data_IF_001039715793
#
_entry.id   IF_001039715793
#
_cell.length_a   1.000
_cell.length_b   1.000
_cell.length_c   1.000
_cell.angle_alpha   90.00
_cell.angle_beta   90.00
_cell.angle_gamma   90.00
#
_symmetry.space_group_name_H-M   'P 1'
#
loop_
_entity.id
_entity.type
_entity.pdbx_description
1 polymer ?
#
# COMPACT_ATOMS: atom_id res chain seq x y z
N UNK A 1 19.00 -8.54 -10.01
CA UNK A 1 17.37 -8.85 -9.16
C UNK A 1 17.52 -10.51 -8.73
N UNK A 2 16.93 -10.30 -7.20
CA UNK A 2 16.98 -11.01 -6.06
C UNK A 2 17.30 -12.41 -6.05
N UNK A 3 17.28 -12.93 -7.36
CA UNK A 3 17.12 -14.37 -7.89
C UNK A 3 17.46 -14.43 -9.18
N UNK A 4 18.94 -15.21 -9.50
CA UNK A 4 19.33 -14.95 -11.05
C UNK A 4 19.00 -15.71 -12.08
N UNK A 5 18.60 -16.88 -11.53
CA UNK A 5 17.98 -18.04 -12.36
C UNK A 5 16.28 -18.33 -12.31
N UNK A 6 15.50 -17.75 -11.83
CA UNK A 6 14.03 -17.88 -12.16
C UNK A 6 12.87 -16.76 -11.06
N UNK A 7 11.90 -17.38 -10.65
CA UNK A 7 10.79 -16.54 -10.55
C UNK A 7 10.67 -16.06 -8.91
N UNK A 8 10.34 -15.25 -8.17
CA UNK A 8 9.59 -14.73 -7.31
C UNK A 8 7.78 -14.31 -7.54
N UNK A 9 7.30 -15.26 -6.80
CA UNK A 9 5.77 -15.37 -6.93
C UNK A 9 5.56 -14.20 -5.70
N UNK A 10 4.92 -13.38 -5.40
CA UNK A 10 4.30 -13.18 -4.20
C UNK A 10 2.92 -12.63 -4.45
N UNK A 11 2.50 -13.95 -3.46
CA UNK A 11 0.53 -14.25 -3.33
C UNK A 11 -0.17 -14.14 -1.98
N UNK A 12 -0.50 -13.05 -2.22
CA UNK A 12 -0.96 -12.63 -1.00
C UNK A 12 -2.71 -12.74 -1.27
N UNK A 13 -3.32 -13.43 -2.11
CA UNK A 13 -5.08 -13.28 -2.99
C UNK A 13 -5.38 -14.96 -1.77
N UNK A 14 -6.69 -14.72 -2.53
CA UNK A 14 -7.77 -16.15 -2.61
C UNK A 14 -6.81 -16.96 -2.26
N UNK A 15 -7.40 -18.09 -1.01
CA UNK A 15 -6.89 -19.51 -0.78
C UNK A 15 -7.35 -20.44 -1.76
N UNK A 16 -7.42 -21.57 -2.34
CA UNK A 16 -7.15 -22.62 -2.95
C UNK A 16 -7.29 -22.44 -4.40
N UNK A 17 -5.93 -21.61 -4.50
CA UNK A 17 -5.88 -21.37 -5.81
C UNK A 17 -4.94 -22.24 -6.55
N UNK A 18 -3.65 -22.98 -5.68
CA UNK A 18 -2.45 -23.87 -5.80
C UNK A 18 -2.97 -25.43 -5.32
N UNK A 19 -2.37 -25.98 -5.89
CA UNK A 19 -2.73 -27.63 -5.69
C UNK A 19 -1.54 -27.73 -4.82
N UNK A 20 -0.16 -26.80 -5.05
CA UNK A 20 0.25 -27.43 -4.15
C UNK A 20 0.57 -26.94 -2.39
N UNK A 21 0.45 -27.74 -1.72
CA UNK A 21 0.14 -27.01 0.10
C UNK A 21 1.19 -26.23 0.57
N UNK A 22 2.12 -26.15 0.09
CA UNK A 22 3.31 -25.27 0.33
C UNK A 22 2.89 -23.64 -0.25
N UNK A 23 2.61 -23.80 -1.70
CA UNK A 23 2.09 -22.36 -2.37
C UNK A 23 0.74 -22.02 -1.58
N UNK A 24 -0.03 -22.76 -1.10
CA UNK A 24 -1.12 -22.51 -0.49
C UNK A 24 -0.97 -21.85 0.86
N UNK A 25 0.35 -22.38 1.75
CA UNK A 25 0.22 -21.82 3.18
C UNK A 25 1.16 -20.70 3.60
N UNK A 26 1.63 -20.28 2.36
CA UNK A 26 2.65 -19.11 2.38
C UNK A 26 2.59 -17.94 1.59
N UNK A 27 3.22 -17.04 1.75
CA UNK A 27 2.85 -15.81 1.03
C UNK A 27 3.82 -15.62 -0.12
N UNK A 28 5.24 -16.29 0.18
CA UNK A 28 6.09 -15.99 -0.94
C UNK A 28 6.95 -16.64 -1.59
N UNK A 29 6.73 -17.53 -2.70
CA UNK A 29 7.06 -18.51 -3.69
C UNK A 29 8.27 -18.40 -4.86
N UNK A 30 9.85 -19.15 -4.23
CA UNK A 30 10.60 -19.10 -5.19
C UNK A 30 10.63 -20.30 -6.71
N UNK A 31 10.46 -20.09 -7.68
CA UNK A 31 10.32 -20.90 -8.62
C UNK A 31 11.84 -20.56 -9.50
N UNK A 32 12.00 -21.69 -9.74
CA UNK A 32 13.69 -21.77 -10.81
C UNK A 32 12.75 -21.46 -12.44
N UNK A 33 13.88 -21.53 -13.06
CA UNK A 33 13.81 -20.85 -14.56
C UNK A 33 12.45 -21.08 -15.39
N UNK A 34 11.83 -22.21 -15.20
CA UNK A 34 10.76 -23.17 -15.62
C UNK A 34 9.63 -22.85 -15.18
N UNK A 35 9.31 -22.11 -13.64
CA UNK A 35 8.50 -22.03 -13.01
C UNK A 35 7.96 -23.03 -12.20
N UNK A 36 8.69 -24.06 -12.04
CA UNK A 36 8.51 -24.92 -10.72
C UNK A 36 8.89 -24.35 -9.15
N UNK A 37 8.01 -24.88 -8.32
CA UNK A 37 8.13 -24.95 -6.92
C UNK A 37 9.74 -25.09 -6.62
N UNK A 38 10.61 -24.12 -6.02
CA UNK A 38 11.48 -24.33 -5.19
C UNK A 38 11.41 -24.70 -4.01
N UNK A 39 10.80 -23.16 -3.29
CA UNK A 39 10.41 -23.19 -1.65
C UNK A 39 9.74 -22.35 -1.45
N UNK A 40 9.27 -22.18 -0.11
CA UNK A 40 8.11 -20.77 0.36
C UNK A 40 8.87 -20.22 1.36
N UNK A 41 8.26 -18.86 1.73
CA UNK A 41 8.44 -18.16 2.72
C UNK A 41 7.56 -17.56 3.37
N UNK A 42 7.65 -16.79 4.62
CA UNK A 42 6.28 -16.08 5.14
C UNK A 42 5.30 -16.94 4.83
N UNK A 43 5.12 -17.61 6.22
CA UNK A 43 3.36 -17.97 6.40
C UNK A 43 2.52 -17.17 6.47
N UNK A 44 0.90 -17.50 6.29
CA UNK A 44 0.01 -16.84 5.82
C UNK A 44 -0.39 -16.30 7.12
N UNK A 45 -0.96 -15.49 8.00
CA UNK A 45 -1.47 -14.90 8.80
C UNK A 45 -3.22 -14.79 9.15
N UNK A 46 -3.49 -14.66 7.59
CA UNK A 46 -4.95 -15.12 7.55
C UNK A 46 -5.64 -16.24 7.35
N UNK A 47 -5.84 -17.51 7.58
CA UNK A 47 -6.30 -18.74 7.24
C UNK A 47 -7.88 -18.61 6.42
N UNK A 48 -8.48 -17.79 6.81
CA UNK A 48 -9.63 -18.07 5.96
C UNK A 48 -9.10 -16.80 4.69
N UNK A 49 -10.47 -17.44 3.76
CA UNK A 49 -10.30 -16.87 2.06
C UNK A 49 -10.41 -15.27 2.63
N UNK A 50 -9.25 -13.99 1.95
CA UNK A 50 -9.51 -12.73 1.67
C UNK A 50 -9.50 -12.66 0.55
N UNK A 51 -10.75 -12.13 -0.65
CA UNK A 51 -10.38 -11.71 -1.60
C UNK A 51 -9.76 -10.75 -2.46
N UNK A 52 -8.87 -9.75 -1.32
CA UNK A 52 -8.62 -8.37 -1.16
C UNK A 52 -7.24 -8.26 -1.80
N UNK A 53 -6.85 -8.14 -3.02
CA UNK A 53 -5.09 -8.13 -3.19
C UNK A 53 -5.29 -6.39 -3.51
N UNK A 54 -4.17 -5.91 -2.71
CA UNK A 54 -3.39 -4.63 -3.30
C UNK A 54 -2.32 -4.82 -4.31
N UNK A 55 -2.58 -3.61 -5.76
CA UNK A 55 -1.58 -3.89 -6.80
C UNK A 55 -0.02 -3.55 -6.05
N UNK A 56 -0.11 -2.90 -4.36
CA UNK A 56 0.77 -1.88 -3.71
C UNK A 56 1.28 -2.69 -2.60
N UNK A 57 1.04 -4.45 -2.31
CA UNK A 57 1.32 -4.95 -1.79
C UNK A 57 2.88 -5.33 -1.67
N UNK A 58 3.37 -5.10 -3.05
CA UNK A 58 4.77 -5.19 -3.29
C UNK A 58 5.22 -3.89 -3.51
N UNK A 59 6.39 -3.65 -3.54
CA UNK A 59 6.89 -2.41 -4.45
C UNK A 59 8.67 -2.74 -4.27
N UNK A 60 8.92 -2.66 -5.53
CA UNK A 60 10.60 -3.13 -5.79
C UNK A 60 11.17 -1.60 -6.40
N UNK A 61 12.46 -2.03 -5.69
CA UNK A 61 13.16 -0.88 -4.51
C UNK A 61 14.28 -0.83 -5.95
N UNK A 62 14.81 0.52 -6.30
CA UNK A 62 16.11 0.45 -7.34
C UNK A 62 17.38 -0.34 -7.43
N UNK A 63 17.24 -1.17 -6.52
CA UNK A 63 18.76 -2.08 -6.43
C UNK A 63 18.14 -3.69 -6.52
N UNK A 64 16.75 -3.30 -6.97
CA UNK A 64 15.90 -4.82 -7.31
C UNK A 64 15.42 -5.76 -6.48
N UNK A 65 15.71 -5.39 -4.78
CA UNK A 65 15.48 -5.51 -3.71
C UNK A 65 13.70 -5.55 -3.79
N UNK A 66 12.84 -6.74 -3.36
CA UNK A 66 11.25 -6.19 -2.93
C UNK A 66 10.80 -5.58 -1.47
N UNK A 67 9.94 -5.09 -1.31
CA UNK A 67 9.69 -4.75 -0.36
C UNK A 67 8.17 -5.96 -0.11
N UNK A 68 7.56 -6.08 1.08
CA UNK A 68 6.32 -7.09 1.28
C UNK A 68 5.23 -7.01 2.08
N UNK A 69 4.28 -6.43 2.42
CA UNK A 69 3.86 -6.49 3.36
C UNK A 69 2.15 -7.46 3.26
N UNK A 70 2.17 -8.34 3.98
CA UNK A 70 1.13 -9.68 3.77
C UNK A 70 -0.03 -8.99 4.16
N UNK A 71 -1.03 -9.41 3.92
CA UNK A 71 -2.56 -8.53 4.12
C UNK A 71 -2.85 -8.93 5.49
N UNK A 72 -3.66 -7.77 6.44
CA UNK A 72 -3.09 -7.65 7.48
C UNK A 72 -2.11 -7.74 8.56
N UNK A 73 -1.19 -7.62 8.11
CA UNK A 73 -0.07 -7.97 8.95
C UNK A 73 0.40 -6.37 9.19
N UNK A 74 0.98 -6.18 10.17
CA UNK A 74 1.86 -5.30 11.17
C UNK A 74 3.36 -4.87 10.95
N UNK A 75 3.76 -6.29 9.87
CA UNK A 75 5.36 -6.30 9.39
C UNK A 75 5.66 -5.34 7.91
N UNK A 76 6.01 -4.97 7.78
CA UNK A 76 6.88 -4.91 6.22
C UNK A 76 7.90 -6.08 6.25
N UNK A 77 8.51 -6.63 5.34
CA UNK A 77 9.57 -7.22 4.85
C UNK A 77 10.17 -7.38 4.13
N UNK A 78 11.63 -7.13 3.89
CA UNK A 78 12.39 -6.91 2.41
C UNK A 78 13.04 -8.34 2.26
N UNK A 79 12.51 -8.27 1.03
CA UNK A 79 13.53 -9.91 0.01
C UNK A 79 14.77 -9.20 -0.73
N UNK A 80 16.30 -9.66 0.12
CA UNK A 80 16.80 -9.22 -0.41
C UNK A 80 17.65 -10.50 -1.65
N UNK A 81 18.75 -10.01 -2.04
CA UNK A 81 19.44 -11.15 -2.81
C UNK A 81 19.79 -12.41 -1.84
N UNK A 82 19.23 -13.50 -3.40
CA UNK A 82 19.74 -14.96 -2.01
C UNK A 82 19.08 -15.01 -1.48
N UNK A 83 17.58 -14.90 -1.49
CA UNK A 83 16.18 -15.59 -0.88
C UNK A 83 16.09 -15.09 0.32
N UNK A 84 17.20 -14.07 0.67
CA UNK A 84 16.96 -13.41 2.16
C UNK A 84 16.08 -12.87 2.95
N UNK A 85 15.17 -12.98 3.43
CA UNK A 85 14.14 -12.32 3.95
C UNK A 85 13.97 -11.80 5.54
N UNK A 86 14.21 -10.75 5.52
CA UNK A 86 14.58 -9.89 6.68
C UNK A 86 13.46 -8.98 7.15
N UNK A 87 12.82 -8.77 8.49
CA UNK A 87 11.59 -7.62 8.64
C UNK A 87 12.00 -6.84 8.88
N UNK A 88 12.23 -5.40 7.99
CA UNK A 88 12.35 -4.85 7.77
C UNK A 88 11.81 -2.96 8.55
N UNK A 89 10.00 -3.79 8.55
CA UNK A 89 9.65 -2.28 9.37
C UNK A 89 8.20 -2.91 10.05
N UNK A 90 8.05 -2.47 11.61
CA UNK A 90 6.97 -2.91 12.04
C UNK A 90 6.43 -2.08 12.99
N UNK A 91 4.89 -2.11 12.83
CA UNK A 91 3.82 -0.92 13.03
C UNK A 91 3.62 -1.26 14.77
N UNK A 92 4.02 -0.10 15.63
CA UNK A 92 3.26 -0.31 17.12
C UNK A 92 2.51 0.55 17.06
N UNK A 93 1.33 0.15 16.90
CA UNK A 93 0.26 1.32 17.18
C UNK A 93 0.04 1.62 19.01
N UNK A 94 0.20 3.18 18.83
CA UNK A 94 0.19 3.89 20.19
C UNK A 94 -1.26 4.74 19.96
N UNK A 95 -1.77 4.62 19.64
CA UNK A 95 -2.98 5.85 19.25
C UNK A 95 -4.33 5.07 20.73
N UNK A 96 -4.61 6.06 20.93
CA UNK A 96 -6.12 5.62 21.95
C UNK A 96 -7.57 5.53 21.17
N UNK A 97 -7.31 6.27 19.56
CA UNK A 97 -8.77 5.90 19.13
C UNK A 97 -8.95 5.21 17.80
N UNK A 98 -7.49 3.97 17.36
CA UNK A 98 -7.33 3.31 16.58
C UNK A 98 -6.62 2.13 16.87
N UNK A 99 -6.48 0.75 16.55
CA UNK A 99 -6.14 -0.71 16.63
C UNK A 99 -6.21 -1.37 15.93
N UNK A 100 -5.13 -2.21 16.00
CA UNK A 100 -4.87 -3.41 14.60
C UNK A 100 -5.45 -4.91 15.53
N UNK A 101 -5.81 -5.63 14.65
CA UNK A 101 -6.17 -6.69 15.07
C UNK A 101 -5.42 -7.56 15.35
N UNK A 102 -5.89 -8.30 16.36
CA UNK A 102 -4.47 -9.95 17.44
C UNK A 102 -4.30 -10.77 16.32
N UNK A 103 -3.68 -11.25 16.61
CA UNK A 103 -3.87 -12.89 15.31
C UNK A 103 -4.59 -13.70 15.44
N UNK A 104 -5.38 -13.48 16.91
CA UNK A 104 -6.64 -14.84 16.34
C UNK A 104 -7.92 -14.24 15.58
N UNK A 105 -7.92 -12.79 15.66
CA UNK A 105 -8.45 -12.03 15.35
C UNK A 105 -8.33 -11.79 13.06
N UNK A 106 -7.15 -11.97 12.95
CA UNK A 106 -6.56 -12.18 11.59
C UNK A 106 -6.83 -13.60 11.03
N UNK A 107 -6.53 -14.65 11.93
CA UNK A 107 -6.98 -16.15 11.51
C UNK A 107 -8.49 -16.24 11.15
N UNK A 108 -9.44 -15.95 11.77
CA UNK A 108 -10.20 -15.48 11.34
C UNK A 108 -11.44 -14.54 10.47
N UNK A 109 -10.16 -13.91 9.94
CA UNK A 109 -10.57 -12.71 9.01
C UNK A 109 -11.43 -13.18 7.92
N UNK A 110 -12.60 -13.14 7.67
CA UNK A 110 -12.96 -13.30 5.99
C UNK A 110 -13.24 -12.22 5.49
N UNK A 111 -13.62 -12.47 4.04
CA UNK A 111 -13.69 -11.33 3.17
C UNK A 111 -13.78 -11.89 2.10
N UNK A 112 -14.93 -12.34 1.28
CA UNK A 112 -15.05 -12.70 -0.23
C UNK A 112 -16.32 -11.80 -1.32
N UNK A 113 -15.09 -11.48 -2.10
CA UNK A 113 -15.97 -11.03 -3.25
C UNK A 113 -17.29 -11.10 -3.45
N UNK A 114 -18.52 -10.22 -3.54
CA UNK A 114 -19.63 -10.40 -3.89
C UNK A 114 -20.97 -11.15 -2.89
N UNK A 115 -19.87 -11.75 -1.57
CA UNK A 115 -20.71 -12.48 -0.56
C UNK A 115 -20.99 -11.10 0.59
N UNK A 116 -20.52 -9.59 0.48
CA UNK A 116 -20.27 -8.61 0.82
C UNK A 116 -19.02 -8.17 2.00
N UNK A 117 -19.27 -7.14 2.00
CA UNK A 117 -18.11 -5.82 2.83
C UNK A 117 -18.47 -5.84 4.23
N UNK A 118 -19.61 -6.59 4.62
CA UNK A 118 -20.39 -6.08 6.11
C UNK A 118 -19.25 -6.32 6.89
N UNK A 119 -18.28 -7.46 6.94
CA UNK A 119 -16.93 -7.13 8.03
C UNK A 119 -16.26 -6.61 8.17
N UNK A 120 -15.74 -5.99 7.02
CA UNK A 120 -14.72 -5.06 6.84
C UNK A 120 -15.22 -3.70 7.45
N UNK A 121 -16.38 -3.50 6.55
CA UNK A 121 -17.09 -2.23 7.93
C UNK A 121 -17.45 -2.20 8.93
N UNK A 122 -17.76 -3.04 9.37
CA UNK A 122 -17.75 -3.44 10.54
C UNK A 122 -16.47 -3.33 11.66
N UNK A 123 -15.49 -3.67 11.18
CA UNK A 123 -13.76 -3.95 11.96
C UNK A 123 -13.91 -2.10 11.84
N UNK A 124 -13.96 -1.89 10.32
CA UNK A 124 -13.50 0.20 10.37
C UNK A 124 -14.33 0.85 11.28
N UNK A 125 -15.64 0.37 11.58
CA UNK A 125 -16.72 1.25 12.00
C UNK A 125 -15.79 1.26 13.63
N UNK A 126 -15.68 0.10 14.28
CA UNK A 126 -15.38 -0.51 15.52
C UNK A 126 -13.59 0.64 15.64
N UNK A 127 -12.93 1.38 15.03
CA UNK A 127 -11.86 1.83 14.70
C UNK A 127 -10.43 0.69 14.49
N UNK A 128 -11.14 -0.06 14.23
CA UNK A 128 -9.54 -1.14 13.40
C UNK A 128 -9.47 -0.35 12.39
N UNK A 129 -7.50 0.03 12.44
CA UNK A 129 -6.82 0.08 10.88
C UNK A 129 -6.53 -1.18 10.42
N UNK A 130 -7.82 -2.06 8.93
CA UNK A 130 -6.81 -2.80 8.46
C UNK A 130 -5.74 -2.33 7.54
N UNK A 131 -4.75 -3.58 7.39
CA UNK A 131 -3.63 -3.14 6.58
C UNK A 131 -3.72 -4.01 5.41
N UNK A 132 -3.72 -3.77 4.04
CA UNK A 132 -3.99 -4.48 2.79
C UNK A 132 -2.88 -4.08 1.96
N UNK A 133 -1.46 -3.89 2.30
CA UNK A 133 -0.40 -3.72 1.51
C UNK A 133 -0.35 -2.74 0.68
N UNK A 134 -0.12 -1.73 1.73
CA UNK A 134 0.32 -0.36 0.45
C UNK A 134 1.54 0.01 1.27
N UNK A 135 2.79 -0.08 0.40
CA UNK A 135 4.22 0.39 1.51
C UNK A 135 4.94 0.61 0.00
N UNK A 136 5.77 2.04 0.72
CA UNK A 136 6.71 2.52 -0.28
C UNK A 136 7.67 3.22 0.13
N UNK A 137 9.28 2.66 0.03
CA UNK A 137 10.17 3.11 1.30
C UNK A 137 11.10 3.93 0.20
N UNK A 138 11.08 4.93 0.32
CA UNK A 138 11.85 6.10 -0.33
C UNK A 138 13.32 6.32 0.69
N UNK A 139 13.94 7.25 0.36
CA UNK A 139 15.34 7.34 0.58
C UNK A 139 15.14 8.10 2.17
N UNK A 140 13.76 8.93 2.06
CA UNK A 140 14.10 9.60 3.64
C UNK A 140 13.08 9.30 4.26
N UNK A 141 11.53 8.52 3.54
CA UNK A 141 10.22 8.55 4.28
C UNK A 141 10.25 7.29 3.77
N UNK A 142 9.20 6.66 4.79
CA UNK A 142 8.16 5.13 4.25
C UNK A 142 6.94 5.59 4.57
N UNK A 143 6.12 5.18 3.31
CA UNK A 143 4.79 5.80 2.81
C UNK A 143 3.97 4.76 3.43
N UNK A 144 2.85 4.48 4.27
CA UNK A 144 2.01 3.10 4.43
C UNK A 144 0.27 3.92 4.21
N UNK A 145 -0.16 2.94 3.71
CA UNK A 145 -1.87 3.53 3.57
C UNK A 145 -2.54 1.81 4.62
N UNK A 146 -4.06 2.47 5.22
CA UNK A 146 -4.84 1.52 6.33
C UNK A 146 -5.66 2.40 5.96
N UNK A 147 -6.68 0.76 5.76
CA UNK A 147 -8.26 1.02 6.07
C UNK A 147 -8.56 0.97 4.42
N UNK A 148 -10.22 0.47 4.44
CA UNK A 148 -10.87 -0.34 3.28
C UNK A 148 -11.58 0.73 2.97
N UNK A 149 -12.78 1.60 3.36
CA UNK A 149 -13.74 2.17 2.98
C UNK A 149 -12.95 3.64 3.74
N UNK A 150 -12.01 3.62 4.60
CA UNK A 150 -11.81 5.19 4.83
C UNK A 150 -10.53 4.44 4.60
N UNK A 151 -9.48 5.41 4.20
CA UNK A 151 -7.82 5.83 3.42
C UNK A 151 -7.39 6.84 4.75
N UNK A 152 -6.49 5.89 5.37
CA UNK A 152 -5.55 6.44 6.23
C UNK A 152 -4.49 6.32 5.76
N UNK A 153 -3.35 7.20 5.96
CA UNK A 153 -1.61 7.38 5.71
C UNK A 153 -0.95 7.74 7.01
N UNK A 154 0.28 7.19 6.50
CA UNK A 154 1.16 6.80 7.32
C UNK A 154 2.60 7.75 6.98
N UNK A 155 3.00 8.31 7.41
CA UNK A 155 4.47 8.96 6.67
C UNK A 155 5.28 8.41 7.80
N UNK A 156 6.39 8.01 7.84
CA UNK A 156 7.50 7.51 8.67
C UNK A 156 9.15 8.43 8.21
N UNK A 157 9.46 9.34 9.19
CA UNK A 157 10.69 10.23 8.75
C UNK A 157 11.88 9.27 9.09
N UNK A 158 12.88 8.83 8.13
CA UNK A 158 13.64 7.84 8.83
C UNK A 158 14.77 8.98 9.59
N UNK A 159 14.97 10.53 9.29
CA UNK A 159 15.93 11.05 9.79
C UNK A 159 15.63 11.62 11.07
N UNK A 160 14.43 12.11 11.05
CA UNK A 160 13.70 12.32 12.42
C UNK A 160 13.23 11.59 13.39
N UNK A 161 13.49 10.27 12.72
CA UNK A 161 12.53 8.89 13.93
C UNK A 161 11.12 9.64 14.51
N UNK A 162 10.25 9.98 12.92
CA UNK A 162 9.01 10.36 13.60
C UNK A 162 7.96 10.11 12.63
N UNK A 163 6.58 9.82 13.33
CA UNK A 163 5.54 9.41 12.80
C UNK A 163 4.45 10.36 12.33
N UNK A 164 3.69 10.47 10.88
CA UNK A 164 2.80 11.56 10.87
C UNK A 164 1.61 10.47 10.28
N UNK A 165 0.82 10.82 11.11
CA UNK A 165 -0.89 10.05 10.69
C UNK A 165 -1.62 10.97 10.29
N UNK A 166 -2.17 10.61 9.06
CA UNK A 166 -2.95 11.31 8.17
C UNK A 166 -4.31 10.78 8.67
N UNK A 167 -5.33 11.07 8.66
CA UNK A 167 -6.94 11.15 8.05
C UNK A 167 -7.61 12.43 7.23
N UNK A 168 -7.64 12.01 5.63
CA UNK A 168 -7.64 12.59 4.63
C UNK A 168 -9.21 13.23 5.12
N UNK A 169 -10.18 13.08 5.57
CA UNK A 169 -11.68 14.09 6.15
C UNK A 169 -11.62 14.73 7.01
N UNK A 170 -10.28 14.43 7.34
CA UNK A 170 -9.81 15.39 9.09
C UNK A 170 -8.54 17.03 8.38
N UNK A 171 -8.54 16.82 7.28
CA UNK A 171 -7.50 17.63 6.88
C UNK A 171 -7.81 18.64 6.26
N UNK A 172 -7.34 19.72 7.18
CA UNK A 172 -7.39 21.18 6.81
C UNK A 172 -6.76 21.82 5.55
N UNK A 173 -7.56 22.57 5.14
CA UNK A 173 -7.54 23.40 3.67
C UNK A 173 -8.41 23.14 2.48
N UNK A 174 -8.23 23.48 1.30
CA UNK A 174 -8.77 23.52 -0.01
C UNK A 174 -9.11 22.17 -0.04
N UNK A 175 -10.21 21.92 -0.32
CA UNK A 175 -10.99 19.97 -0.74
C UNK A 175 -10.54 19.95 -2.16
N UNK A 176 -10.52 20.95 -2.81
CA UNK A 176 -10.44 20.09 -3.88
C UNK A 176 -8.48 19.41 -4.26
N UNK A 177 -7.48 20.83 -4.01
CA UNK A 177 -6.50 20.16 -3.64
C UNK A 177 -6.12 18.88 -2.49
N UNK A 178 -6.71 18.30 -1.46
CA UNK A 178 -7.14 17.64 -0.44
C UNK A 178 -6.93 16.87 -1.42
N UNK A 179 -8.15 16.52 -2.15
CA UNK A 179 -8.89 15.37 -3.01
C UNK A 179 -7.71 14.72 -4.26
N UNK A 180 -6.93 15.74 -4.94
CA UNK A 180 -5.47 15.43 -5.56
C UNK A 180 -4.60 14.94 -5.01
N UNK A 181 -4.06 15.38 -3.58
CA UNK A 181 -3.01 14.73 -3.01
C UNK A 181 -3.26 13.88 -2.48
N UNK A 182 -4.53 13.43 -1.96
CA UNK A 182 -4.60 12.02 -1.01
C UNK A 182 -5.38 10.98 -1.61
N UNK A 183 -4.97 10.73 -3.30
CA UNK A 183 -5.30 9.91 -4.53
C UNK A 183 -3.69 9.32 -4.10
N UNK A 184 -4.12 7.92 -4.09
CA UNK A 184 -2.62 7.08 -3.75
C UNK A 184 -1.60 7.19 -4.54
N UNK A 185 -0.44 7.46 -4.32
CA UNK A 185 0.85 7.33 -4.81
C UNK A 185 0.79 6.44 -6.09
N UNK A 186 0.87 6.41 -7.40
CA UNK A 186 1.13 5.59 -8.04
C UNK A 186 2.27 5.11 -8.34
N UNK A 187 3.43 5.65 -7.83
CA UNK A 187 4.84 5.52 -8.13
C UNK A 187 5.62 6.50 -7.41
N UNK A 188 6.74 6.09 -7.13
CA UNK A 188 7.93 6.69 -6.20
C UNK A 188 9.47 6.59 -6.92
N UNK A 189 9.95 8.03 -7.14
CA UNK A 189 10.85 7.65 -7.73
C UNK A 189 11.89 9.60 -7.23
N UNK A 190 13.19 8.67 -7.06
CA UNK A 190 14.02 9.88 -6.50
C UNK A 190 13.58 10.44 -5.18
N UNK A 191 13.17 9.77 -4.30
CA UNK A 191 12.39 10.43 -3.02
C UNK A 191 11.51 11.25 -2.83
N UNK A 192 10.69 11.40 -4.23
CA UNK A 192 9.41 11.94 -4.67
C UNK A 192 8.03 11.01 -4.62
N UNK A 193 7.01 11.22 -4.23
CA UNK A 193 5.61 10.38 -4.58
C UNK A 193 5.22 10.97 -6.12
N UNK A 194 4.82 10.05 -6.80
CA UNK A 194 4.04 10.47 -8.12
C UNK A 194 2.33 10.27 -8.27
N UNK A 195 1.67 11.30 -8.14
CA UNK A 195 0.44 10.90 -8.26
C UNK A 195 -0.43 11.34 -10.16
N UNK A 196 -1.22 10.80 -10.32
CA UNK A 196 -1.95 11.12 -11.80
C UNK A 196 -3.19 11.11 -11.77
N UNK A 197 -3.98 12.40 -11.45
CA UNK A 197 -5.62 12.51 -11.47
C UNK A 197 -6.05 12.31 -12.72
N UNK A 198 -6.97 11.54 -12.66
CA UNK A 198 -7.97 11.49 -13.56
C UNK A 198 -8.54 12.65 -14.35
N UNK A 199 -8.56 12.61 -16.08
CA UNK A 199 -8.85 13.69 -16.38
C UNK A 199 -10.06 14.19 -16.72
N UNK A 200 -11.23 13.46 -15.87
CA UNK A 200 -12.53 13.82 -15.39
C UNK A 200 -12.65 14.83 -14.07
N UNK A 201 -11.59 14.40 -12.92
CA UNK A 201 -11.33 14.74 -11.89
C UNK A 201 -11.01 16.51 -12.14
N UNK A 202 -9.71 16.16 -13.12
CA UNK A 202 -9.37 17.32 -13.25
C UNK A 202 -10.25 18.78 -13.92
N UNK A 203 -11.13 18.05 -14.85
CA UNK A 203 -12.05 19.02 -15.65
C UNK A 203 -13.18 19.33 -14.50
N UNK A 204 -13.72 18.50 -13.85
CA UNK A 204 -14.65 19.09 -12.49
C UNK A 204 -13.81 20.58 -11.65
N UNK A 205 -12.84 20.29 -10.98
CA UNK A 205 -11.81 21.18 -9.94
C UNK A 205 -11.48 22.14 -10.17
N UNK A 206 -10.94 22.24 -11.63
CA UNK A 206 -9.79 23.33 -12.49
C UNK A 206 -10.25 24.73 -12.12
N UNK A 207 -11.39 24.52 -12.21
CA UNK A 207 -11.98 26.12 -11.90
C UNK A 207 -11.95 26.49 -10.64
N UNK A 208 -12.15 25.54 -9.64
CA UNK A 208 -12.45 25.89 -7.87
C UNK A 208 -11.24 25.93 -7.14
N UNK A 209 -10.44 25.87 -8.17
CA UNK A 209 -8.88 25.39 -7.53
C UNK A 209 -7.94 27.20 -7.08
N UNK A 210 -7.61 27.00 -5.83
CA UNK A 210 -6.78 28.40 -5.97
C UNK A 210 -5.92 28.90 -6.79
N UNK A 211 -5.85 30.04 -6.66
CA UNK A 211 -4.59 30.45 -7.65
C UNK A 211 -3.22 29.97 -7.45
N UNK A 212 -2.69 29.03 -8.25
CA UNK A 212 -1.14 28.87 -7.78
C UNK A 212 -0.95 27.81 -9.05
N UNK A 213 0.26 27.43 -8.90
CA UNK A 213 0.93 26.08 -9.89
C UNK A 213 0.18 25.25 -10.39
N UNK A 214 -0.80 24.36 -9.82
CA UNK A 214 -1.33 23.25 -10.40
C UNK A 214 -2.92 23.69 -11.12
N UNK A 215 -3.72 24.99 -10.63
CA UNK A 215 -4.47 25.47 -11.14
C UNK A 215 -4.06 25.57 -12.48
N UNK A 216 -2.82 26.93 -13.02
CA UNK A 216 -2.51 27.43 -13.82
C UNK A 216 -2.43 26.10 -14.83
N UNK A 217 -1.39 24.74 -14.06
CA UNK A 217 -1.14 23.92 -15.21
C UNK A 217 -2.36 23.34 -15.77
N UNK A 218 -3.24 22.81 -15.11
CA UNK A 218 -4.73 22.07 -15.23
C UNK A 218 -5.59 22.91 -16.69
N UNK A 219 -5.57 24.44 -16.35
CA UNK A 219 -6.33 25.43 -17.00
C UNK A 219 -5.66 25.36 -18.71
N UNK A 220 -4.71 24.71 -18.57
CA UNK A 220 -3.65 24.41 -19.75
C UNK A 220 -3.75 22.87 -20.00
N UNK A 221 -4.38 22.07 -19.37
CA UNK A 221 -4.27 20.49 -20.11
C UNK A 221 -5.79 20.81 -21.00
N UNK A 222 -5.57 19.69 -21.70
CA UNK A 222 -6.86 19.21 -22.62
C UNK A 222 -7.40 17.89 -22.32
N UNK A 223 -8.35 17.20 -22.50
CA UNK A 223 -8.93 15.69 -22.86
C UNK A 223 -7.77 15.33 -23.52
N UNK A 224 -7.29 15.66 -24.26
CA UNK A 224 -6.18 14.86 -25.31
C UNK A 224 -5.23 14.34 -25.23
N UNK A 225 -4.71 15.71 -23.70
CA UNK A 225 -2.76 15.19 -23.75
C UNK A 225 -2.78 14.07 -22.77
N UNK A 226 -1.58 13.77 -22.60
CA UNK A 226 -1.23 12.60 -22.00
C UNK A 226 -1.54 12.64 -20.41
N UNK A 227 -1.63 11.83 -19.80
CA UNK A 227 -1.92 11.43 -18.44
C UNK A 227 -0.99 12.84 -17.70
N UNK A 228 -1.53 13.31 -16.82
CA UNK A 228 -1.20 14.41 -16.30
C UNK A 228 -0.19 13.68 -14.92
N UNK A 229 0.80 13.80 -14.51
CA UNK A 229 2.06 13.61 -13.27
C UNK A 229 2.32 14.57 -12.50
N UNK A 230 1.82 14.34 -10.87
CA UNK A 230 2.31 15.44 -9.81
C UNK A 230 3.19 14.92 -9.54
N UNK A 231 4.67 15.07 -9.09
CA UNK A 231 4.96 14.76 -8.08
C UNK A 231 5.47 15.98 -6.66
N UNK A 232 5.32 15.12 -5.72
CA UNK A 232 5.26 15.85 -4.29
C UNK A 232 6.28 15.02 -3.62
N UNK A 233 6.58 16.02 -2.45
CA UNK A 233 7.49 15.32 -1.28
C UNK A 233 6.36 15.73 0.18
N UNK A 234 6.41 14.79 1.39
CA UNK A 234 6.22 15.42 2.42
C UNK A 234 7.20 16.57 3.20
N UNK A 235 6.30 17.06 3.88
CA UNK A 235 6.97 17.99 4.88
C UNK A 235 6.52 17.71 6.22
N UNK A 236 7.52 17.31 6.88
CA UNK A 236 7.39 16.68 8.45
C UNK A 236 7.03 18.19 9.19
N UNK A 237 6.19 18.49 9.83
CA UNK A 237 6.22 19.55 10.90
C UNK A 237 7.45 19.04 11.91
N UNK A 238 7.93 20.37 12.44
CA UNK A 238 9.33 20.45 12.94
C UNK A 238 8.95 20.24 14.46
#
# INVERSE_FOLDING_TARGET
MPYEDGFINVYSGPRHEYQNPEMENYNIHFLDSQGKFVSSAIEVGTSERIDIGSSFTTDCLENGEILFQPVLSNIIYKIESGKKIIPLYGFVNKSSIHKFLIQQEKESFEYIVGKGDKYMKERESKGFLLSWGAVSDLTDYVFFAFGFDKKYYLYYSKSLNKSLFIDPEKVKGDRNLIDIFFNYPVSIRGNKFYISPHPFLIGQIRNQLPNGIIKTFFENTHDDFNPVLISFSIKFPE
#
